data_IF_210975375995
#
_entry.id   IF_210975375995
#
_cell.length_a   1.000
_cell.length_b   1.000
_cell.length_c   1.000
_cell.angle_alpha   90.00
_cell.angle_beta   90.00
_cell.angle_gamma   90.00
#
_symmetry.space_group_name_H-M   'P 1'
#
loop_
_entity.id
_entity.type
_entity.pdbx_description
1 polymer ?
#
# COMPACT_ATOMS: atom_id res chain seq x y z
N UNK A 1 -3.56 -27.77 67.59
CA UNK A 1 -3.77 -29.21 66.78
C UNK A 1 -4.06 -27.81 65.78
N UNK A 2 -3.56 -27.94 64.67
CA UNK A 2 -3.97 -28.25 63.07
C UNK A 2 -5.02 -28.11 62.35
N UNK A 3 -5.44 -27.64 61.33
CA UNK A 3 -4.67 -26.46 60.33
C UNK A 3 -6.00 -25.69 59.65
N UNK A 4 -5.44 -24.44 59.03
CA UNK A 4 -6.05 -23.94 57.55
C UNK A 4 -7.50 -24.23 56.63
N UNK A 5 -8.30 -23.35 56.38
CA UNK A 5 -7.86 -23.46 54.76
C UNK A 5 -7.85 -22.06 54.17
N UNK A 6 -7.75 -21.07 53.65
CA UNK A 6 -8.32 -20.42 52.33
C UNK A 6 -9.11 -19.19 52.52
N UNK A 7 -8.45 -17.94 52.04
CA UNK A 7 -8.59 -16.87 51.08
C UNK A 7 -10.00 -16.46 50.66
N UNK A 8 -10.12 -15.24 51.10
CA UNK A 8 -9.59 -13.61 50.72
C UNK A 8 -9.88 -13.48 49.07
N UNK A 9 -10.77 -12.80 48.36
CA UNK A 9 -10.97 -11.99 47.25
C UNK A 9 -12.10 -13.30 46.33
N UNK A 10 -13.78 -12.77 46.30
CA UNK A 10 -14.19 -12.57 45.23
C UNK A 10 -13.96 -11.63 44.49
N UNK A 11 -12.98 -11.15 43.75
CA UNK A 11 -12.96 -10.05 42.97
C UNK A 11 -12.54 -10.58 41.21
N UNK A 12 -13.56 -10.44 40.90
CA UNK A 12 -12.95 -11.01 39.37
C UNK A 12 -14.73 -11.42 38.04
N UNK A 13 -15.35 -10.09 37.65
CA UNK A 13 -15.87 -10.58 36.76
C UNK A 13 -15.15 -10.34 35.16
N UNK A 14 -14.73 -11.26 34.69
CA UNK A 14 -13.75 -11.29 33.12
C UNK A 14 -15.07 -10.82 32.07
N UNK A 15 -15.10 -9.72 32.27
CA UNK A 15 -15.72 -8.61 31.01
C UNK A 15 -15.17 -8.79 30.19
N UNK A 16 -14.99 -9.90 29.31
CA UNK A 16 -14.60 -10.09 28.10
C UNK A 16 -15.49 -9.13 27.14
N UNK A 17 -14.47 -7.75 26.91
CA UNK A 17 -15.23 -7.36 26.09
C UNK A 17 -14.92 -7.81 24.87
N UNK A 18 -15.59 -7.74 23.71
CA UNK A 18 -15.34 -8.46 22.06
C UNK A 18 -14.42 -7.32 22.04
N UNK A 19 -13.65 -7.88 21.63
CA UNK A 19 -12.43 -7.14 20.77
C UNK A 19 -12.86 -7.29 18.83
N UNK A 20 -13.92 -6.57 18.86
CA UNK A 20 -14.73 -6.03 18.06
C UNK A 20 -13.31 -4.94 17.68
N UNK A 21 -12.53 -4.88 16.92
CA UNK A 21 -12.20 -3.95 16.00
C UNK A 21 -11.16 -4.14 15.04
N UNK A 22 -10.40 -5.74 14.80
CA UNK A 22 -9.16 -5.61 13.54
C UNK A 22 -9.55 -5.91 12.11
N UNK A 23 -10.73 -5.94 11.75
CA UNK A 23 -10.84 -6.40 10.45
C UNK A 23 -11.83 -5.78 9.48
N UNK A 24 -11.76 -4.29 10.13
CA UNK A 24 -12.49 -3.43 9.18
C UNK A 24 -11.13 -2.19 8.03
N UNK A 25 -10.69 -2.69 8.28
CA UNK A 25 -9.08 -1.97 7.80
C UNK A 25 -8.04 -2.87 6.36
N UNK A 26 -8.58 -4.16 6.00
CA UNK A 26 -8.12 -5.02 5.13
C UNK A 26 -9.13 -4.49 4.02
N UNK A 27 -10.04 -4.07 4.09
CA UNK A 27 -10.73 -3.98 2.50
C UNK A 27 -10.20 -2.87 1.81
N UNK A 28 -9.85 -1.33 2.29
CA UNK A 28 -9.25 -0.79 1.55
C UNK A 28 -7.67 -1.31 1.27
N UNK A 29 -7.14 -1.80 1.38
CA UNK A 29 -5.26 -2.70 1.34
C UNK A 29 -5.12 -3.05 -0.13
N UNK A 30 -6.83 -3.23 -0.96
CA UNK A 30 -6.03 -3.91 -2.11
C UNK A 30 -6.06 -2.22 -3.14
N UNK A 31 -5.18 -2.37 -3.94
CA UNK A 31 -5.52 -1.57 -5.28
C UNK A 31 -6.45 -2.13 -6.64
N UNK A 32 -7.66 -1.15 -6.69
CA UNK A 32 -8.87 -1.50 -7.41
C UNK A 32 -8.82 -0.42 -8.96
N UNK A 33 -7.53 0.48 -8.87
CA UNK A 33 -6.98 1.29 -10.42
C UNK A 33 -5.77 1.33 -10.10
N UNK A 34 -5.20 2.01 -10.86
CA UNK A 34 -3.86 2.31 -11.61
C UNK A 34 -4.01 3.72 -12.14
N UNK A 35 -3.97 5.08 -12.10
CA UNK A 35 -4.30 6.25 -13.02
C UNK A 35 -2.95 6.68 -12.98
N UNK A 36 -2.52 6.95 -14.59
CA UNK A 36 -1.26 7.48 -14.54
C UNK A 36 -1.42 9.01 -15.11
N UNK A 37 -0.23 10.15 -14.48
CA UNK A 37 -0.37 11.19 -15.08
C UNK A 37 0.59 11.96 -15.38
N UNK A 38 0.42 12.76 -16.19
CA UNK A 38 1.67 13.83 -16.79
C UNK A 38 2.28 12.69 -18.41
N UNK A 39 2.32 11.15 -18.27
CA UNK A 39 2.48 10.90 -19.54
C UNK A 39 1.59 11.95 -20.80
N UNK A 40 2.90 12.35 -21.87
CA UNK A 40 2.16 12.72 -23.33
C UNK A 40 2.26 11.73 -24.49
N UNK A 41 3.73 11.63 -24.58
CA UNK A 41 4.19 10.49 -25.86
C UNK A 41 4.22 9.04 -25.43
N UNK A 42 4.57 8.29 -23.94
CA UNK A 42 4.66 7.36 -23.45
C UNK A 42 3.14 6.70 -23.11
N UNK A 43 2.76 5.64 -23.77
CA UNK A 43 1.64 4.99 -23.45
C UNK A 43 1.25 4.35 -22.06
N UNK A 44 -0.05 4.77 -21.64
CA UNK A 44 -0.42 4.48 -19.98
C UNK A 44 -0.06 3.28 -20.30
N UNK A 45 -0.29 2.26 -20.91
CA UNK A 45 0.44 0.26 -20.56
C UNK A 45 1.51 0.38 -20.64
N UNK A 46 2.29 0.86 -21.17
CA UNK A 46 4.01 0.79 -21.05
C UNK A 46 4.12 1.02 -19.95
N UNK A 47 3.82 2.21 -19.08
CA UNK A 47 4.33 2.64 -18.16
C UNK A 47 3.59 2.02 -16.85
N UNK A 48 2.74 1.31 -16.94
CA UNK A 48 1.92 0.01 -16.24
C UNK A 48 3.16 -1.21 -16.54
N UNK A 49 3.28 -1.81 -17.41
CA UNK A 49 4.17 -2.50 -17.68
C UNK A 49 5.77 -2.78 -16.71
N UNK A 50 6.36 -1.59 -16.40
CA UNK A 50 7.31 -1.48 -15.27
C UNK A 50 6.58 -1.57 -13.81
N UNK A 51 5.56 -1.19 -13.67
CA UNK A 51 5.47 -1.76 -12.37
C UNK A 51 5.21 -3.33 -11.90
N UNK A 52 5.56 -3.22 -10.60
CA UNK A 52 5.94 -4.51 -10.13
C UNK A 52 4.47 -4.40 -9.19
N UNK A 53 3.48 -3.89 -9.27
CA UNK A 53 2.27 -3.74 -8.58
C UNK A 53 0.62 -3.64 -9.46
N UNK A 54 -0.04 -4.07 -9.68
CA UNK A 54 -1.14 -4.26 -10.33
C UNK A 54 -2.45 -4.28 -9.72
N UNK A 55 -3.45 -3.89 -10.20
CA UNK A 55 -5.01 -3.85 -9.89
C UNK A 55 -5.59 -5.39 -9.17
N UNK A 56 -5.62 -5.35 -8.27
CA UNK A 56 -5.93 -7.03 -7.46
C UNK A 56 -4.42 -6.76 -6.26
N UNK A 57 -3.73 -6.39 -6.32
CA UNK A 57 -2.62 -6.56 -5.58
C UNK A 57 -2.85 -5.60 -4.15
N UNK A 58 -1.82 -5.86 -3.26
CA UNK A 58 -2.37 -5.42 -1.84
C UNK A 58 -1.25 -3.80 -2.08
N UNK A 59 -1.43 -2.43 -1.53
CA UNK A 59 -0.51 -1.69 -1.50
C UNK A 59 0.61 -1.90 -0.34
N UNK A 60 1.90 -2.31 -0.71
CA UNK A 60 2.98 -2.93 -0.66
C UNK A 60 4.17 -2.08 -0.94
N UNK A 61 4.74 -1.24 -0.01
CA UNK A 61 5.50 -0.75 0.05
C UNK A 61 6.81 -0.66 -0.80
N UNK A 62 7.07 -2.17 -0.64
CA UNK A 62 8.70 -2.33 -1.62
C UNK A 62 8.28 -3.12 -2.73
N UNK A 63 7.24 -3.26 -3.26
CA UNK A 63 6.75 -3.19 -4.51
C UNK A 63 6.57 -1.99 -5.21
N UNK A 64 6.23 -0.92 -4.55
CA UNK A 64 5.51 0.41 -4.93
C UNK A 64 6.98 0.79 -5.08
N UNK A 65 8.21 0.78 -4.25
CA UNK A 65 9.69 1.32 -4.34
C UNK A 65 10.47 0.65 -5.60
N UNK A 66 9.97 -0.71 -5.78
CA UNK A 66 10.59 -1.86 -6.75
C UNK A 66 10.18 -0.94 -8.20
N UNK A 67 9.11 -0.06 -8.49
CA UNK A 67 8.56 0.21 -9.25
C UNK A 67 8.82 1.60 -9.55
N UNK A 68 8.97 2.09 -8.51
CA UNK A 68 9.84 3.73 -8.96
C UNK A 68 11.11 3.43 -9.69
N UNK A 69 11.55 2.18 -8.88
CA UNK A 69 13.43 2.23 -9.13
C UNK A 69 13.22 1.45 -10.99
N UNK A 70 12.35 1.18 -10.82
CA UNK A 70 12.17 0.67 -12.37
C UNK A 70 11.84 1.30 -13.39
N UNK A 71 11.25 2.39 -13.24
CA UNK A 71 10.86 3.66 -14.52
C UNK A 71 12.28 4.35 -14.47
N UNK A 72 12.66 4.78 -13.17
CA UNK A 72 13.62 5.60 -13.59
C UNK A 72 15.02 4.68 -14.04
N UNK A 73 15.26 3.86 -13.76
CA UNK A 73 16.06 2.53 -14.78
C UNK A 73 15.62 2.52 -16.15
N UNK A 74 13.87 3.17 -16.50
CA UNK A 74 14.31 3.29 -17.78
C UNK A 74 14.74 4.17 -18.65
N UNK A 75 14.87 4.99 -18.05
CA UNK A 75 15.65 6.50 -19.10
C UNK A 75 14.65 7.69 -19.39
N UNK A 76 13.35 6.36 -19.37
CA UNK A 76 12.24 7.52 -20.35
C UNK A 76 11.90 9.13 -19.18
N UNK A 77 11.71 8.93 -17.94
CA UNK A 77 10.98 9.81 -17.48
C UNK A 77 12.33 11.10 -16.52
N UNK A 78 12.38 12.13 -16.67
CA UNK A 78 12.94 12.75 -15.38
C UNK A 78 12.38 12.56 -14.07
N UNK A 79 11.56 12.94 -13.51
CA UNK A 79 10.26 12.59 -12.20
C UNK A 79 9.81 11.85 -12.66
N UNK A 80 9.57 10.82 -11.65
CA UNK A 80 8.23 9.98 -11.46
C UNK A 80 7.59 9.99 -9.67
N UNK A 81 6.68 9.94 -9.01
CA UNK A 81 5.87 9.69 -7.79
C UNK A 81 5.03 8.73 -7.94
N UNK A 82 4.89 8.36 -7.12
CA UNK A 82 3.53 7.13 -6.70
C UNK A 82 3.30 7.94 -5.30
N UNK A 83 1.75 7.66 -5.53
CA UNK A 83 1.10 8.16 -4.17
C UNK A 83 -0.61 6.92 -4.25
N UNK A 84 -0.96 6.99 -3.18
CA UNK A 84 -2.12 6.08 -2.76
C UNK A 84 -3.19 7.28 -2.36
N UNK A 85 -4.43 6.92 -3.28
CA UNK A 85 -5.68 8.09 -3.30
C UNK A 85 -6.73 6.47 -3.07
N UNK A 86 -7.21 6.83 -2.05
CA UNK A 86 -8.48 5.70 -1.83
C UNK A 86 -7.86 4.32 -1.69
N UNK A 87 -8.44 3.42 -3.05
CA UNK A 87 -7.96 2.03 -3.40
C UNK A 87 -7.23 2.61 -5.02
N UNK A 88 -6.81 3.74 -5.40
CA UNK A 88 -6.27 3.98 -6.46
C UNK A 88 -4.62 4.32 -5.96
N UNK A 89 -3.67 3.65 -6.86
CA UNK A 89 -2.36 3.94 -7.24
C UNK A 89 -2.42 5.05 -7.91
N UNK A 90 -2.01 6.45 -7.71
CA UNK A 90 -1.54 7.53 -8.59
C UNK A 90 -0.27 7.62 -9.14
N UNK A 91 0.56 7.28 -10.51
CA UNK A 91 1.63 7.25 -10.63
C UNK A 91 1.86 8.73 -12.00
N UNK A 92 2.28 9.73 -11.14
CA UNK A 92 2.84 10.94 -11.60
C UNK A 92 4.52 10.86 -12.32
N UNK A 93 4.09 10.77 -13.83
CA UNK A 93 5.49 11.29 -14.39
C UNK A 93 5.94 12.39 -14.68
N UNK A 94 7.51 12.56 -14.91
CA UNK A 94 7.46 13.76 -15.93
C UNK A 94 8.42 13.04 -17.19
N UNK A 95 8.29 13.17 -18.71
CA UNK A 95 9.07 12.70 -19.89
C UNK A 95 10.48 13.08 -19.85
N UNK A 96 10.92 12.33 -20.06
CA UNK A 96 12.48 12.99 -20.82
C UNK A 96 12.41 13.97 -22.04
N UNK A 97 12.95 15.07 -22.03
CA UNK A 97 12.88 16.17 -23.57
C UNK A 97 13.46 15.00 -24.50
N UNK A 98 12.50 15.39 -25.83
CA UNK A 98 13.38 14.63 -26.71
C UNK A 98 14.12 15.64 -26.97
N UNK A 99 15.30 15.54 -27.35
CA UNK A 99 16.42 16.59 -27.88
C UNK A 99 16.70 16.31 -29.62
N UNK A 100 15.71 16.74 -30.59
CA UNK A 100 15.76 16.87 -31.31
C UNK A 100 17.30 17.24 -32.44
N UNK A 101 18.70 16.95 -32.22
CA UNK A 101 19.63 17.69 -32.63
C UNK A 101 20.16 17.91 -34.34
#
# INVERSE_FOLDING_TARGET
MTLLIAAIQTFMPLEMKPDTAYAQEELNDTINSVRVVGNQRIEKETIVSYLKTAVGDRFDSSRIDESLKNLFKTGLFADVSMRREDRTLIVQVVENPIINR
#
